data_IF_093165844560
#
_entry.id   IF_093165844560
#
_cell.length_a   1.000
_cell.length_b   1.000
_cell.length_c   1.000
_cell.angle_alpha   90.00
_cell.angle_beta   90.00
_cell.angle_gamma   90.00
#
_symmetry.space_group_name_H-M   'P 1'
#
loop_
_entity.id
_entity.type
_entity.pdbx_description
1 polymer ?
#
# COMPACT_ATOMS: atom_id res chain seq x y z
N UNK A 1 0.95 12.99 -28.11
CA UNK A 1 1.81 12.34 -27.40
C UNK A 1 3.04 11.99 -27.80
N UNK A 2 3.24 11.56 -29.37
CA UNK A 2 4.35 11.65 -29.52
C UNK A 2 5.61 12.28 -30.24
N UNK A 3 4.60 13.17 -30.24
CA UNK A 3 6.00 14.68 -30.29
C UNK A 3 6.26 15.16 -28.99
N UNK A 4 5.41 15.11 -28.09
CA UNK A 4 6.12 15.20 -26.64
C UNK A 4 7.14 14.48 -26.06
N UNK A 5 6.66 13.38 -26.36
CA UNK A 5 7.61 12.17 -26.16
C UNK A 5 9.34 12.09 -26.71
N UNK A 6 9.23 12.63 -28.10
CA UNK A 6 10.76 12.73 -29.17
C UNK A 6 10.96 14.10 -28.46
N UNK A 7 10.70 15.12 -27.61
CA UNK A 7 10.82 16.21 -27.57
C UNK A 7 11.34 16.10 -26.07
N UNK A 8 10.73 16.03 -24.97
CA UNK A 8 11.35 16.11 -24.02
C UNK A 8 11.32 14.28 -22.94
N UNK A 9 10.17 13.54 -23.07
CA UNK A 9 10.12 12.54 -22.18
C UNK A 9 11.72 11.58 -22.87
N UNK A 10 11.88 11.06 -23.63
CA UNK A 10 13.11 10.22 -24.28
C UNK A 10 14.05 11.45 -23.72
N UNK A 11 14.54 12.66 -24.68
CA UNK A 11 15.72 13.07 -24.31
C UNK A 11 16.14 13.03 -22.41
N UNK A 12 14.98 13.30 -21.55
CA UNK A 12 15.27 13.62 -20.74
C UNK A 12 15.46 11.98 -19.28
N UNK A 13 14.23 11.13 -20.17
CA UNK A 13 14.40 9.95 -18.94
C UNK A 13 15.50 9.07 -19.40
N UNK A 14 15.72 9.14 -20.72
CA UNK A 14 16.84 8.10 -21.46
C UNK A 14 18.10 8.17 -21.32
N UNK A 15 18.34 9.96 -21.97
CA UNK A 15 20.01 10.19 -22.28
C UNK A 15 20.01 11.51 -21.08
N UNK A 16 19.39 11.64 -20.16
CA UNK A 16 19.51 12.66 -18.93
C UNK A 16 19.78 14.43 -19.39
N UNK A 17 19.60 14.34 -20.61
CA UNK A 17 19.53 15.70 -21.13
C UNK A 17 18.68 17.07 -19.76
N UNK A 18 19.57 17.79 -19.45
CA UNK A 18 19.50 18.85 -18.49
C UNK A 18 19.02 20.14 -19.28
N UNK A 19 19.37 20.17 -20.91
CA UNK A 19 18.51 21.32 -21.56
C UNK A 19 17.02 21.13 -22.08
N UNK A 20 16.88 19.71 -22.25
CA UNK A 20 15.24 19.36 -22.65
C UNK A 20 14.43 19.80 -21.26
N UNK A 21 15.34 19.29 -20.12
CA UNK A 21 14.29 19.51 -18.81
C UNK A 21 14.37 21.10 -18.12
N UNK A 22 15.16 21.58 -18.72
CA UNK A 22 15.26 23.20 -18.01
C UNK A 22 14.02 23.93 -19.51
N UNK A 23 14.04 23.43 -20.66
CA UNK A 23 13.14 24.29 -21.19
C UNK A 23 11.67 23.65 -20.97
N UNK A 24 11.37 22.54 -20.70
CA UNK A 24 10.23 21.93 -20.23
C UNK A 24 9.86 22.96 -19.20
N UNK A 25 11.06 22.79 -18.34
CA UNK A 25 10.45 23.67 -16.83
C UNK A 25 9.92 24.97 -17.12
N UNK A 26 10.41 25.51 -17.97
CA UNK A 26 10.45 26.98 -18.21
C UNK A 26 9.23 26.94 -18.88
N UNK A 27 8.80 26.33 -19.59
CA UNK A 27 6.97 26.14 -20.17
C UNK A 27 6.15 25.60 -19.00
N UNK A 28 5.97 25.07 -18.55
CA UNK A 28 5.10 24.41 -16.91
C UNK A 28 5.27 25.37 -16.24
N UNK A 29 6.43 25.86 -15.35
CA UNK A 29 6.54 26.67 -14.38
C UNK A 29 5.25 27.35 -14.11
N UNK A 30 5.17 28.39 -15.09
CA UNK A 30 4.18 29.18 -14.63
C UNK A 30 2.78 28.43 -14.54
N UNK A 31 2.42 27.44 -15.07
CA UNK A 31 1.40 26.34 -14.78
C UNK A 31 1.36 25.42 -13.73
N UNK A 32 1.88 25.26 -13.10
CA UNK A 32 3.05 24.24 -11.80
C UNK A 32 2.79 24.68 -10.59
N UNK A 33 2.25 24.59 -9.25
CA UNK A 33 2.35 24.88 -8.39
C UNK A 33 2.89 23.86 -7.48
N UNK A 34 4.25 23.70 -7.37
CA UNK A 34 4.15 22.75 -6.13
C UNK A 34 4.78 22.97 -4.69
N UNK A 35 3.84 22.70 -3.86
CA UNK A 35 4.13 23.18 -2.11
C UNK A 35 4.69 21.49 -1.31
N UNK A 36 5.85 21.81 -1.15
CA UNK A 36 6.18 20.91 -0.24
C UNK A 36 5.38 21.33 1.72
N UNK A 37 4.92 20.18 1.78
CA UNK A 37 4.36 20.31 3.22
C UNK A 37 5.44 20.93 4.31
N UNK A 38 6.43 20.43 4.38
CA UNK A 38 7.62 20.94 5.40
C UNK A 38 8.00 22.44 5.05
N UNK A 39 7.22 22.87 3.73
CA UNK A 39 7.62 24.31 3.01
C UNK A 39 6.77 25.51 3.45
N UNK A 40 5.34 25.20 3.86
CA UNK A 40 4.03 25.80 3.71
C UNK A 40 4.21 25.81 5.25
N UNK A 41 4.34 24.69 6.34
CA UNK A 41 3.77 24.16 7.35
C UNK A 41 4.57 24.25 8.22
N UNK A 42 5.69 25.16 8.25
CA UNK A 42 6.88 25.33 9.51
C UNK A 42 6.38 24.87 11.13
N UNK A 43 5.22 25.23 11.20
CA UNK A 43 5.04 24.94 12.93
C UNK A 43 4.62 23.43 12.73
N UNK A 44 4.42 22.69 12.45
CA UNK A 44 3.88 20.96 12.42
C UNK A 44 5.39 20.29 12.62
N UNK A 45 5.20 19.85 13.58
CA UNK A 45 6.58 18.95 14.51
C UNK A 45 6.83 17.86 13.28
N UNK A 46 8.33 17.57 13.43
CA UNK A 46 8.70 16.28 12.20
C UNK A 46 8.20 15.45 12.45
N UNK A 47 8.25 14.87 11.39
CA UNK A 47 7.26 13.15 10.90
C UNK A 47 7.99 12.38 11.69
N UNK A 48 7.77 11.62 12.82
CA UNK A 48 8.44 9.92 13.12
C UNK A 48 8.19 9.42 12.48
N UNK A 49 8.24 8.28 11.99
CA UNK A 49 8.69 7.08 11.55
C UNK A 49 9.23 5.95 11.79
N UNK A 50 8.41 4.85 11.81
CA UNK A 50 8.98 3.77 12.75
C UNK A 50 8.24 2.54 11.96
N UNK A 51 9.49 1.68 11.85
CA UNK A 51 9.17 0.44 10.95
C UNK A 51 9.19 -0.97 12.13
N UNK A 52 7.71 -1.81 12.14
CA UNK A 52 7.54 -2.69 13.13
C UNK A 52 7.91 -4.03 11.85
N UNK A 53 8.49 -4.70 12.44
CA UNK A 53 8.53 -5.97 12.04
C UNK A 53 7.58 -7.14 12.35
N UNK A 54 6.53 -7.67 11.87
CA UNK A 54 5.96 -9.03 12.29
C UNK A 54 6.39 -10.12 12.15
N UNK A 55 6.56 -11.24 13.07
CA UNK A 55 7.51 -12.68 12.44
C UNK A 55 6.33 -13.53 12.21
N UNK A 56 6.22 -14.20 11.03
CA UNK A 56 5.27 -15.31 10.73
C UNK A 56 5.31 -16.83 11.41
N UNK A 57 4.63 -17.07 12.19
CA UNK A 57 5.27 -18.30 12.76
C UNK A 57 4.20 -19.40 12.30
N UNK A 58 4.02 -20.43 12.94
CA UNK A 58 2.83 -21.87 12.71
C UNK A 58 2.74 -21.88 11.44
N UNK A 59 1.32 -21.73 10.92
CA UNK A 59 0.86 -22.13 9.34
C UNK A 59 1.08 -21.72 8.42
N UNK A 60 0.80 -19.51 9.07
CA UNK A 60 1.04 -18.97 8.25
C UNK A 60 2.54 -18.89 7.67
N UNK A 61 3.54 -19.12 8.40
CA UNK A 61 4.98 -19.09 7.99
C UNK A 61 5.29 -20.39 6.98
N UNK A 62 4.31 -21.63 7.07
CA UNK A 62 4.27 -23.07 6.36
C UNK A 62 3.74 -22.66 5.09
N UNK A 63 2.73 -21.61 4.66
CA UNK A 63 2.36 -21.33 3.29
C UNK A 63 2.94 -20.81 3.06
N UNK A 64 3.36 -19.57 3.54
CA UNK A 64 4.33 -18.62 2.95
C UNK A 64 5.49 -19.39 2.36
N UNK A 65 6.61 -20.19 2.94
CA UNK A 65 7.63 -20.70 2.55
C UNK A 65 7.38 -21.37 1.33
N UNK A 66 6.31 -22.56 1.40
CA UNK A 66 5.45 -23.22 0.38
C UNK A 66 5.42 -22.60 -0.77
N UNK A 67 4.86 -21.40 -0.80
CA UNK A 67 4.25 -20.64 -1.84
C UNK A 67 5.56 -20.22 -2.25
N UNK A 68 6.75 -19.51 -1.63
CA UNK A 68 7.60 -18.65 -1.72
C UNK A 68 8.99 -19.43 -2.81
N UNK A 69 8.97 -20.97 -2.46
CA UNK A 69 9.62 -21.68 -2.84
C UNK A 69 9.50 -22.51 -4.30
N UNK A 70 7.86 -22.93 -4.40
CA UNK A 70 7.50 -22.81 -5.42
C UNK A 70 7.54 -22.08 -6.67
N UNK A 71 7.45 -20.36 -6.20
CA UNK A 71 7.69 -19.15 -7.30
C UNK A 71 9.00 -19.49 -7.70
N UNK A 72 10.16 -19.69 -6.57
CA UNK A 72 11.43 -19.78 -6.89
C UNK A 72 11.88 -20.80 -7.94
N UNK A 73 10.98 -22.03 -7.70
CA UNK A 73 11.96 -23.28 -8.68
C UNK A 73 11.28 -22.58 -9.94
N UNK A 74 10.12 -21.94 -10.31
CA UNK A 74 9.42 -21.50 -11.57
C UNK A 74 10.26 -20.32 -11.83
N UNK A 75 11.29 -19.56 -11.44
CA UNK A 75 12.15 -18.44 -11.66
C UNK A 75 13.16 -19.39 -12.18
N UNK A 76 13.77 -19.88 -11.62
CA UNK A 76 15.43 -20.95 -11.78
C UNK A 76 14.52 -21.60 -13.09
N UNK A 77 13.53 -22.43 -13.48
CA UNK A 77 13.44 -22.45 -14.57
C UNK A 77 12.93 -22.10 -15.59
N UNK A 78 13.51 -20.94 -15.64
CA UNK A 78 13.37 -19.85 -16.70
C UNK A 78 12.11 -19.25 -17.69
N UNK A 79 11.43 -19.71 -17.17
CA UNK A 79 9.26 -20.00 -17.24
C UNK A 79 9.49 -18.24 -17.30
N UNK A 80 9.99 -17.49 -18.01
CA UNK A 80 10.09 -15.81 -18.20
C UNK A 80 9.99 -15.68 -19.60
N UNK A 81 10.09 -16.17 -20.48
CA UNK A 81 9.93 -16.27 -21.97
C UNK A 81 9.17 -15.40 -22.53
N UNK A 82 7.89 -15.31 -22.35
CA UNK A 82 6.28 -15.16 -22.72
C UNK A 82 5.48 -13.79 -21.63
N UNK A 83 4.99 -12.64 -21.99
CA UNK A 83 4.23 -11.83 -21.38
C UNK A 83 3.38 -12.41 -20.46
N UNK A 84 2.63 -13.69 -20.81
CA UNK A 84 1.90 -14.22 -19.69
C UNK A 84 2.60 -14.74 -18.76
N UNK A 85 3.83 -15.36 -18.68
CA UNK A 85 4.91 -15.78 -17.84
C UNK A 85 4.91 -14.62 -17.21
N UNK A 86 5.43 -13.12 -17.48
CA UNK A 86 5.38 -12.16 -15.94
C UNK A 86 4.26 -11.94 -15.70
N UNK A 87 3.25 -11.86 -16.66
CA UNK A 87 2.00 -11.50 -15.72
C UNK A 87 1.51 -12.79 -14.72
N UNK A 88 1.94 -13.98 -14.29
CA UNK A 88 2.10 -15.13 -13.68
C UNK A 88 2.73 -14.77 -12.56
N UNK A 89 4.03 -14.65 -12.83
CA UNK A 89 5.24 -14.53 -11.88
C UNK A 89 4.30 -12.89 -10.76
N UNK A 90 3.98 -12.00 -11.19
CA UNK A 90 3.25 -10.65 -10.60
C UNK A 90 2.57 -11.20 -9.98
N UNK A 91 1.18 -12.25 -10.52
CA UNK A 91 0.18 -12.56 -9.81
C UNK A 91 0.74 -13.56 -8.45
N UNK A 92 1.75 -14.26 -8.75
CA UNK A 92 2.18 -14.98 -7.51
C UNK A 92 3.01 -13.83 -6.57
N UNK A 93 3.56 -12.72 -7.08
CA UNK A 93 4.22 -11.91 -6.18
C UNK A 93 3.54 -11.40 -5.29
N UNK A 94 2.37 -10.82 -5.67
CA UNK A 94 1.20 -10.29 -5.30
C UNK A 94 0.23 -11.43 -3.95
N UNK A 95 0.21 -12.55 -4.55
CA UNK A 95 -0.16 -13.27 -3.47
C UNK A 95 0.49 -13.93 -2.48
N UNK A 96 1.67 -13.96 -2.33
CA UNK A 96 3.27 -13.53 -1.79
C UNK A 96 2.62 -12.55 -0.55
N UNK A 97 2.53 -11.11 -1.04
CA UNK A 97 2.04 -10.29 -0.44
C UNK A 97 0.75 -10.42 0.50
N UNK A 98 -0.01 -10.72 -0.19
CA UNK A 98 -1.54 -11.30 0.49
C UNK A 98 -1.30 -12.05 1.60
N UNK A 99 -0.96 -13.70 1.62
CA UNK A 99 -0.29 -14.48 2.68
C UNK A 99 0.26 -13.43 3.65
N UNK A 100 1.49 -12.31 3.25
CA UNK A 100 1.63 -11.51 4.33
C UNK A 100 0.95 -10.94 5.37
N UNK A 101 0.03 -10.52 4.97
CA UNK A 101 -1.14 -9.73 5.56
C UNK A 101 -1.71 -10.66 6.61
N UNK A 102 -2.33 -11.38 5.41
CA UNK A 102 -3.13 -12.67 5.97
C UNK A 102 -3.78 -13.97 4.74
N UNK A 103 -3.43 -14.83 5.54
CA UNK A 103 -3.81 -16.02 4.59
C UNK A 103 -4.71 -16.39 4.10
N UNK A 104 -5.80 -15.94 4.53
CA UNK A 104 -7.55 -15.75 4.36
C UNK A 104 -7.45 -15.02 2.99
N UNK A 105 -6.72 -14.03 2.86
CA UNK A 105 -6.77 -13.30 1.50
C UNK A 105 -6.71 -14.50 0.80
N UNK A 106 -5.90 -15.67 0.53
CA UNK A 106 -6.01 -16.47 -0.50
C UNK A 106 -6.46 -17.61 -0.36
N UNK A 107 -7.04 -17.95 1.06
CA UNK A 107 -7.24 -19.10 1.54
C UNK A 107 -8.37 -19.28 2.34
N UNK A 108 -9.79 -19.00 1.63
CA UNK A 108 -10.81 -18.75 2.19
C UNK A 108 -10.95 -19.84 3.35
N UNK A 109 -10.33 -20.94 3.63
CA UNK A 109 -11.14 -21.95 4.71
C UNK A 109 -9.38 -21.76 5.44
N UNK A 110 -9.15 -21.02 5.75
CA UNK A 110 -7.24 -20.47 6.38
C UNK A 110 -8.29 -19.86 7.67
N UNK A 111 -7.88 -20.82 9.09
CA UNK A 111 -8.40 -20.57 10.34
C UNK A 111 -7.37 -19.84 11.04
N UNK A 112 -6.05 -20.14 10.57
CA UNK A 112 -4.74 -19.62 11.76
C UNK A 112 -4.95 -18.35 12.09
N UNK A 113 -3.67 -17.98 12.59
CA UNK A 113 -3.54 -16.36 12.99
C UNK A 113 -2.35 -15.48 12.22
N UNK A 114 -2.54 -14.62 12.11
CA UNK A 114 -1.84 -13.78 11.19
C UNK A 114 -0.75 -12.46 11.46
N UNK A 115 0.23 -12.65 11.96
CA UNK A 115 1.23 -12.28 12.78
C UNK A 115 0.67 -10.34 12.78
N UNK A 116 0.84 -10.37 11.41
CA UNK A 116 1.13 -8.89 10.92
C UNK A 116 -0.52 -8.39 11.35
N UNK A 117 -1.89 -8.70 11.39
CA UNK A 117 -3.18 -8.36 11.81
C UNK A 117 -3.05 -8.42 13.15
N UNK A 118 -2.15 -9.52 14.20
CA UNK A 118 -2.51 -9.02 15.59
C UNK A 118 -1.34 -8.31 16.13
N UNK A 119 0.14 -7.89 15.81
CA UNK A 119 0.66 -6.42 15.50
C UNK A 119 -0.06 -5.54 15.42
N UNK A 120 -1.00 -5.47 14.28
CA UNK A 120 -2.03 -4.40 13.64
C UNK A 120 -2.99 -3.83 14.74
N UNK A 121 -3.79 -5.16 15.53
CA UNK A 121 -4.86 -4.80 16.33
C UNK A 121 -3.96 -4.42 17.55
N UNK A 122 -2.92 -4.85 18.17
CA UNK A 122 -2.27 -4.57 19.18
C UNK A 122 -1.90 -2.45 19.49
N UNK A 123 -1.36 -2.25 18.14
CA UNK A 123 -1.19 -1.04 17.47
C UNK A 123 -2.61 -0.60 17.98
N UNK A 124 -3.44 -0.48 17.36
CA UNK A 124 -5.31 0.23 17.16
C UNK A 124 -5.70 0.22 18.60
N UNK A 125 -5.88 -0.98 19.30
CA UNK A 125 -6.15 -0.97 20.58
C UNK A 125 -5.18 0.01 21.69
N UNK A 126 -4.01 -0.19 21.64
CA UNK A 126 -3.14 0.87 22.10
C UNK A 126 -3.34 2.21 21.84
N UNK A 127 -3.68 2.84 20.81
CA UNK A 127 -3.97 4.06 20.56
C UNK A 127 -5.24 4.29 21.01
N UNK A 128 -5.90 4.20 20.35
CA UNK A 128 -7.36 4.18 21.02
C UNK A 128 -7.94 4.21 22.34
N UNK A 129 -6.91 3.04 23.24
CA UNK A 129 -6.70 3.38 24.32
C UNK A 129 -6.00 4.86 25.31
N UNK A 130 -5.29 5.21 24.25
CA UNK A 130 -4.42 6.29 23.90
C UNK A 130 -5.41 7.58 24.23
N UNK A 131 -6.50 7.49 23.72
CA UNK A 131 -7.46 8.85 22.88
C UNK A 131 -6.81 9.15 21.62
N UNK A 132 -6.13 8.20 20.88
CA UNK A 132 -5.54 8.80 19.53
C UNK A 132 -6.41 8.93 18.53
N UNK A 133 -6.69 9.31 17.74
CA UNK A 133 -7.45 8.90 16.03
C UNK A 133 -6.14 8.35 14.96
N UNK A 134 -6.62 7.39 14.82
CA UNK A 134 -5.71 6.88 13.79
C UNK A 134 -6.00 6.31 12.63
N UNK A 135 -5.02 6.52 11.60
CA UNK A 135 -5.62 6.51 9.85
C UNK A 135 -4.33 5.48 9.90
N UNK A 136 -5.68 4.11 9.23
CA UNK A 136 -5.04 3.11 8.93
C UNK A 136 -5.52 2.93 7.12
N UNK A 137 -3.78 2.14 6.26
CA UNK A 137 -3.90 2.10 5.02
C UNK A 137 -3.67 1.03 4.84
N UNK A 138 -4.22 0.50 4.26
CA UNK A 138 -3.96 -1.18 3.10
C UNK A 138 -3.99 -0.95 1.59
N UNK A 139 -3.08 -1.66 1.14
CA UNK A 139 -3.52 -1.94 -0.12
C UNK A 139 -4.05 -2.65 -0.75
N UNK A 140 -4.91 -3.72 -0.05
CA UNK A 140 -5.89 -4.60 0.17
C UNK A 140 -7.15 -4.44 0.63
N UNK A 141 -7.95 -4.37 -0.34
CA UNK A 141 -9.59 -3.74 0.47
C UNK A 141 -10.10 -4.88 1.18
N UNK A 142 -9.58 -6.48 0.65
CA UNK A 142 -9.98 -7.30 1.90
C UNK A 142 -9.32 -7.48 2.85
N UNK A 143 -8.21 -6.62 2.86
CA UNK A 143 -7.20 -6.72 4.24
C UNK A 143 -8.33 -5.44 5.20
N UNK A 144 -8.73 -5.19 4.73
CA UNK A 144 -9.69 -3.66 5.63
C UNK A 144 -10.73 -4.47 5.73
N UNK A 145 -11.29 -5.57 4.86
CA UNK A 145 -12.39 -6.09 5.17
C UNK A 145 -12.24 -7.07 6.70
N UNK A 146 -11.21 -7.63 6.64
CA UNK A 146 -10.46 -8.67 7.69
C UNK A 146 -10.45 -7.96 8.91
N UNK A 147 -9.93 -6.41 8.90
CA UNK A 147 -9.69 -5.37 10.06
C UNK A 147 -11.02 -5.24 10.45
N UNK A 148 -12.11 -4.77 10.05
CA UNK A 148 -12.83 -4.36 10.21
C UNK A 148 -13.69 -5.41 10.74
N UNK A 149 -13.95 -6.30 10.18
CA UNK A 149 -14.53 -7.71 11.39
C UNK A 149 -14.20 -8.00 12.30
N UNK A 150 -12.98 -7.93 12.61
CA UNK A 150 -11.99 -6.95 13.95
C UNK A 150 -12.39 -6.70 15.17
N UNK A 151 -12.62 -5.08 14.45
CA UNK A 151 -12.76 -3.95 15.50
C UNK A 151 -14.31 -3.61 15.17
N UNK A 152 -15.16 -4.80 14.73
CA UNK A 152 -16.64 -4.75 15.18
C UNK A 152 -16.72 -5.75 16.34
N UNK A 153 -15.79 -6.90 16.53
CA UNK A 153 -16.01 -7.73 17.44
C UNK A 153 -15.11 -6.99 18.60
N UNK A 154 -14.86 -6.28 18.63
CA UNK A 154 -14.00 -5.63 19.73
C UNK A 154 -14.40 -4.15 20.22
N UNK A 155 -15.51 -3.84 19.36
CA UNK A 155 -16.33 -2.62 19.97
C UNK A 155 -15.69 -1.75 19.48
N UNK A 156 -14.75 -1.42 18.84
CA UNK A 156 -14.05 -0.05 18.36
C UNK A 156 -14.81 0.40 17.18
N UNK A 157 -15.07 1.87 17.37
CA UNK A 157 -15.63 2.50 16.27
C UNK A 157 -14.70 2.90 15.22
N UNK A 158 -15.09 3.18 14.06
CA UNK A 158 -13.80 2.70 12.94
C UNK A 158 -15.14 3.64 11.37
N UNK A 159 -14.40 4.30 10.71
CA UNK A 159 -14.72 4.50 9.51
C UNK A 159 -13.91 3.70 8.17
N UNK A 160 -14.81 3.34 7.35
CA UNK A 160 -14.13 2.38 6.27
C UNK A 160 -14.38 3.45 5.19
N UNK A 161 -12.79 3.83 4.40
CA UNK A 161 -12.67 4.74 3.08
C UNK A 161 -12.22 3.77 2.34
N UNK A 162 -12.85 2.89 1.11
CA UNK A 162 -12.42 2.50 0.07
C UNK A 162 -12.90 3.42 -1.40
N UNK A 163 -12.58 2.57 -2.31
CA UNK A 163 -12.85 2.91 -4.08
C UNK A 163 -14.24 3.30 -4.12
N UNK A 164 -15.16 2.43 -3.59
CA UNK A 164 -16.19 2.25 -3.93
C UNK A 164 -17.10 3.14 -3.05
N UNK A 165 -17.16 3.91 -2.02
CA UNK A 165 -17.48 4.94 -1.26
C UNK A 165 -17.86 6.37 -1.84
N UNK A 166 -18.90 6.48 -1.65
CA UNK A 166 -19.71 7.84 -3.27
C UNK A 166 -19.18 8.96 -2.48
N UNK A 167 -18.69 10.28 -2.96
CA UNK A 167 -18.17 11.60 -2.42
C UNK A 167 -18.49 12.15 -1.63
N UNK A 168 -20.09 12.43 -1.36
CA UNK A 168 -21.01 12.74 -0.29
C UNK A 168 -20.52 12.12 0.99
N UNK A 169 -20.66 10.80 1.12
CA UNK A 169 -19.97 9.87 2.03
C UNK A 169 -19.14 10.23 2.91
N UNK A 170 -18.14 10.29 1.70
CA UNK A 170 -16.51 10.42 1.81
C UNK A 170 -16.28 11.74 2.75
N UNK A 171 -16.96 12.98 2.20
CA UNK A 171 -17.39 14.11 2.86
C UNK A 171 -17.56 14.23 4.29
N UNK A 172 -18.58 13.46 4.64
CA UNK A 172 -19.14 12.99 5.66
C UNK A 172 -18.51 12.22 6.66
N UNK A 173 -18.09 11.41 6.49
CA UNK A 173 -16.90 10.70 7.12
C UNK A 173 -15.63 11.36 7.56
N UNK A 174 -15.22 11.89 6.75
CA UNK A 174 -13.69 12.93 7.13
C UNK A 174 -14.28 13.86 8.15
N UNK A 175 -15.95 14.80 7.65
CA UNK A 175 -16.21 15.79 8.65
C UNK A 175 -16.21 15.06 10.23
N UNK A 176 -16.40 13.43 10.37
CA UNK A 176 -17.47 13.34 11.64
C UNK A 176 -15.89 12.16 12.23
N UNK A 177 -15.01 12.42 11.99
CA UNK A 177 -13.44 11.35 12.25
C UNK A 177 -12.77 12.91 13.06
N UNK A 178 -12.79 13.83 12.54
CA UNK A 178 -12.21 15.28 12.84
C UNK A 178 -13.10 15.84 14.48
N UNK A 179 -14.23 15.18 14.49
CA UNK A 179 -15.04 15.76 15.22
C UNK A 179 -14.94 14.76 16.94
#
# INVERSE_FOLDING_TARGET
>A
YQKFKKTFETPIVRDGSREALERLHRMIGPFLLRRLKRDVLRELPSKMETVLYSRMEGEQKRIYTASAAALKERLLAGELETGEDRMQILAELLRLRQICCDPSLCFPRYKGGSAKLETCMELLENGTRAGHKILLFSQFTSMLDVIAGRLSKEKIRFYMLTGATPKGRRMQMVSDFHK
#
